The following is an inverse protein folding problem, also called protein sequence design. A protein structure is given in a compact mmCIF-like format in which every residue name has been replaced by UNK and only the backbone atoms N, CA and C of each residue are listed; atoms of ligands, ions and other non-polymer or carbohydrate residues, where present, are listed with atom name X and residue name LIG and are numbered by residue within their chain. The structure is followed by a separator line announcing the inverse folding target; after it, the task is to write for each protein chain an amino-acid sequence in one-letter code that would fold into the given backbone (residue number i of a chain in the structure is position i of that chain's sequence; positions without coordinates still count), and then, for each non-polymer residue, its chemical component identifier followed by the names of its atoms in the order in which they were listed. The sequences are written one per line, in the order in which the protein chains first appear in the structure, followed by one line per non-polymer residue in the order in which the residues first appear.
data_IF_886743790028
#
_entry.id   IF_886743790028
#
_cell.length_a   1.000
_cell.length_b   1.000
_cell.length_c   1.000
_cell.angle_alpha   90.00
_cell.angle_beta   90.00
_cell.angle_gamma   90.00
#
_symmetry.space_group_name_H-M   'P 1'
#
loop_
_entity.id
_entity.type
_entity.pdbx_description
1 polymer ?
#
# COMPACT_ATOMS: atom_id res chain seq x y z
N UNK A 1 -39.86 22.11 25.81
CA UNK A 1 -38.65 23.10 25.90
C UNK A 1 -37.46 22.28 25.05
N UNK A 2 -37.10 23.44 23.91
CA UNK A 2 -36.25 22.21 22.86
C UNK A 2 -34.84 21.87 23.14
N UNK A 3 -34.86 20.51 22.79
CA UNK A 3 -34.03 19.35 22.46
C UNK A 3 -32.67 20.29 22.14
N UNK A 4 -33.06 21.21 20.67
CA UNK A 4 -31.89 21.56 20.25
C UNK A 4 -31.53 23.06 20.57
N UNK A 5 -32.11 23.66 22.06
CA UNK A 5 -31.15 24.79 22.28
C UNK A 5 -30.16 24.10 23.97
N UNK A 6 -30.06 22.90 23.80
CA UNK A 6 -29.14 22.71 24.79
C UNK A 6 -27.90 22.62 24.39
N UNK A 7 -27.40 23.41 24.37
CA UNK A 7 -25.57 23.46 23.97
C UNK A 7 -25.04 22.04 24.38
N UNK A 8 -24.95 21.40 25.02
CA UNK A 8 -24.45 20.34 25.69
C UNK A 8 -25.09 19.17 24.56
N UNK A 9 -26.48 18.63 24.63
CA UNK A 9 -26.99 17.85 23.18
C UNK A 9 -26.91 17.99 21.82
N UNK A 10 -26.55 19.36 21.79
CA UNK A 10 -26.03 19.88 19.99
C UNK A 10 -24.38 19.36 20.15
N UNK A 11 -23.86 19.98 21.09
CA UNK A 11 -22.46 19.59 20.97
C UNK A 11 -22.09 17.70 21.05
N UNK A 12 -22.55 16.84 21.60
CA UNK A 12 -22.46 15.98 22.23
C UNK A 12 -23.04 15.20 20.39
N UNK A 13 -24.08 15.55 20.24
CA UNK A 13 -24.67 14.89 19.10
C UNK A 13 -23.93 15.46 17.65
N UNK A 14 -23.53 16.71 17.52
CA UNK A 14 -22.94 17.64 16.59
C UNK A 14 -21.35 16.54 16.42
N UNK A 15 -20.61 15.94 17.96
CA UNK A 15 -19.60 15.44 17.61
C UNK A 15 -19.39 13.74 17.04
N UNK A 16 -20.77 13.27 17.86
CA UNK A 16 -20.75 12.60 17.11
C UNK A 16 -21.49 11.63 15.92
N UNK A 17 -21.95 12.78 15.36
CA UNK A 17 -22.41 12.62 13.54
C UNK A 17 -21.26 12.81 12.77
N UNK A 18 -20.64 14.16 13.61
CA UNK A 18 -19.47 14.82 12.33
C UNK A 18 -18.17 13.32 12.24
N UNK A 19 -18.09 12.92 13.45
CA UNK A 19 -17.22 11.88 13.67
C UNK A 19 -17.52 10.58 12.57
N UNK A 20 -18.64 10.49 12.70
CA UNK A 20 -19.00 9.15 11.84
C UNK A 20 -18.94 9.69 10.00
N UNK A 21 -19.55 10.63 9.68
CA UNK A 21 -19.21 11.60 8.71
C UNK A 21 -18.09 11.28 8.24
N UNK A 22 -16.78 11.82 8.85
CA UNK A 22 -15.11 12.23 8.78
C UNK A 22 -15.10 10.36 8.03
N UNK A 23 -15.18 9.38 9.62
CA UNK A 23 -15.08 8.68 9.27
C UNK A 23 -15.49 7.85 7.79
N UNK A 24 -16.64 7.66 7.16
CA UNK A 24 -17.11 7.32 5.99
C UNK A 24 -16.23 7.87 5.09
N UNK A 25 -15.75 9.45 4.87
CA UNK A 25 -15.01 10.30 3.90
C UNK A 25 -13.62 9.23 4.16
N UNK A 26 -13.14 9.62 5.06
CA UNK A 26 -11.62 8.84 5.10
C UNK A 26 -11.89 7.47 4.65
N UNK A 27 -12.25 6.23 4.97
CA UNK A 27 -12.38 5.35 4.41
C UNK A 27 -12.43 5.27 3.04
N UNK A 28 -13.85 5.86 2.53
CA UNK A 28 -13.73 6.23 1.11
C UNK A 28 -12.28 6.22 0.01
N UNK A 29 -11.86 7.71 1.09
CA UNK A 29 -10.93 8.14 -0.04
C UNK A 29 -9.16 7.09 0.36
N UNK A 30 -9.32 6.46 1.41
CA UNK A 30 -8.25 5.95 1.69
C UNK A 30 -8.58 4.36 0.99
N UNK A 31 -9.47 3.77 0.89
CA UNK A 31 -10.02 2.49 0.25
C UNK A 31 -9.79 2.76 -1.00
N UNK A 32 -10.31 3.89 -2.28
CA UNK A 32 -9.69 4.32 -3.38
C UNK A 32 -8.28 4.46 -3.39
N UNK A 33 -7.42 4.73 -2.87
CA UNK A 33 -5.79 4.79 -2.64
C UNK A 33 -5.42 3.48 -2.50
N UNK A 34 -5.80 2.75 -1.54
CA UNK A 34 -5.34 1.11 -1.00
C UNK A 34 -5.69 0.43 -2.44
N UNK A 35 -6.55 0.64 -3.42
CA UNK A 35 -7.22 -0.61 -4.44
C UNK A 35 -5.88 0.04 -5.29
N UNK A 36 -6.04 1.64 -5.46
CA UNK A 36 -4.92 1.90 -6.89
C UNK A 36 -3.40 1.56 -6.17
N UNK A 37 -3.07 1.56 -5.46
CA UNK A 37 -1.96 1.52 -4.98
C UNK A 37 -1.43 -0.22 -5.36
N UNK A 38 -2.64 -1.17 -5.29
CA UNK A 38 -2.63 -2.53 -5.08
C UNK A 38 -2.65 -2.74 -6.71
N UNK A 39 -3.14 -2.12 -7.82
CA UNK A 39 -3.08 -2.17 -8.94
C UNK A 39 -1.64 -2.09 -9.33
N UNK A 40 -0.93 -1.02 -8.65
CA UNK A 40 0.21 -0.47 -9.21
C UNK A 40 1.00 -1.68 -8.86
N UNK A 41 0.94 -2.73 -7.69
CA UNK A 41 1.53 -3.49 -7.29
C UNK A 41 1.89 -4.70 -8.40
N UNK A 42 0.60 -4.39 -8.48
CA UNK A 42 0.40 -5.89 -9.55
C UNK A 42 1.04 -5.13 -10.93
N UNK A 43 1.28 -4.58 -11.25
CA UNK A 43 1.90 -3.96 -12.49
C UNK A 43 3.01 -3.98 -12.45
N UNK A 44 3.54 -3.79 -11.11
CA UNK A 44 4.82 -3.97 -10.93
C UNK A 44 5.50 -5.40 -10.91
N UNK A 45 4.96 -6.14 -10.33
CA UNK A 45 5.43 -7.54 -10.23
C UNK A 45 5.06 -8.57 -11.39
N UNK A 46 3.98 -7.75 -12.56
CA UNK A 46 4.07 -8.45 -13.90
C UNK A 46 5.17 -8.21 -14.62
N UNK A 47 5.42 -6.91 -14.36
CA UNK A 47 6.17 -6.45 -15.08
C UNK A 47 7.94 -7.17 -15.01
N UNK A 48 8.19 -7.20 -13.26
CA UNK A 48 9.25 -7.89 -12.91
C UNK A 48 8.96 -9.67 -13.16
N UNK A 49 7.92 -10.00 -13.27
CA UNK A 49 7.79 -11.34 -13.66
C UNK A 49 8.25 -11.50 -15.08
N UNK A 50 8.23 -11.11 -16.09
CA UNK A 50 8.68 -10.79 -17.55
C UNK A 50 9.98 -10.33 -17.94
N UNK A 51 10.22 -9.88 -16.91
CA UNK A 51 11.73 -9.47 -17.27
C UNK A 51 12.73 -10.31 -16.35
N UNK A 52 12.15 -11.15 -15.72
CA UNK A 52 13.02 -12.04 -15.19
C UNK A 52 12.99 -13.56 -15.90
N UNK A 53 11.80 -13.69 -16.39
CA UNK A 53 11.42 -15.70 -17.48
C UNK A 53 12.20 -14.84 -19.00
N UNK A 54 11.98 -13.37 -19.29
CA UNK A 54 12.71 -13.57 -20.66
C UNK A 54 14.11 -14.09 -20.92
N UNK A 55 14.80 -13.76 -19.63
CA UNK A 55 16.52 -13.77 -19.80
C UNK A 55 16.23 -15.83 -20.11
N UNK A 56 15.47 -16.46 -19.52
CA UNK A 56 15.62 -17.60 -19.37
C UNK A 56 14.74 -18.67 -20.77
N UNK A 57 13.98 -18.16 -21.27
CA UNK A 57 13.94 -18.27 -22.89
C UNK A 57 15.04 -18.40 -24.01
N UNK A 58 15.70 -17.73 -23.66
CA UNK A 58 17.19 -17.63 -25.12
C UNK A 58 17.90 -18.47 -24.33
N UNK A 59 18.43 -19.25 -23.03
CA UNK A 59 18.21 -20.65 -22.63
C UNK A 59 17.63 -21.67 -22.85
N UNK A 60 17.55 -22.44 -23.81
CA UNK A 60 16.05 -23.06 -24.51
C UNK A 60 16.25 -24.68 -23.08
N UNK A 61 16.77 -24.81 -22.31
CA UNK A 61 17.08 -25.78 -21.53
C UNK A 61 16.50 -26.01 -20.58
N UNK A 62 16.25 -24.38 -19.56
CA UNK A 62 15.48 -24.51 -18.53
C UNK A 62 13.83 -23.66 -17.93
N UNK A 63 13.49 -23.95 -19.62
CA UNK A 63 12.18 -22.84 -19.07
C UNK A 63 11.17 -23.47 -19.62
N UNK A 64 10.20 -24.02 -17.76
CA UNK A 64 9.45 -24.50 -17.68
C UNK A 64 8.15 -24.17 -16.66
N UNK A 65 7.09 -24.51 -17.12
CA UNK A 65 5.76 -23.96 -15.94
C UNK A 65 5.88 -23.86 -14.02
N UNK A 66 6.68 -25.57 -14.05
CA UNK A 66 7.44 -25.18 -12.96
C UNK A 66 8.58 -23.80 -12.33
N UNK A 67 8.87 -23.57 -13.10
CA UNK A 67 10.00 -22.44 -13.01
C UNK A 67 8.77 -21.14 -12.79
N UNK A 68 8.20 -21.06 -14.05
CA UNK A 68 7.18 -19.91 -13.55
C UNK A 68 6.34 -19.74 -12.04
N UNK A 69 5.84 -20.84 -12.05
CA UNK A 69 5.25 -20.79 -10.61
C UNK A 69 6.19 -20.67 -9.72
N UNK A 70 7.35 -21.06 -9.47
CA UNK A 70 8.03 -20.66 -8.55
C UNK A 70 8.50 -19.06 -8.68
N UNK A 71 8.89 -18.61 -9.43
CA UNK A 71 8.99 -17.01 -9.93
C UNK A 71 8.11 -16.53 -9.14
N UNK A 72 6.54 -16.76 -10.51
CA UNK A 72 5.53 -15.95 -9.97
C UNK A 72 5.54 -15.81 -8.19
N UNK A 73 5.37 -16.97 -7.68
CA UNK A 73 5.14 -17.11 -6.44
C UNK A 73 6.17 -16.32 -4.98
N UNK A 74 7.29 -15.74 -5.68
CA UNK A 74 8.87 -15.28 -5.59
C UNK A 74 8.27 -14.03 -5.68
N UNK A 75 7.77 -13.36 -6.63
CA UNK A 75 7.66 -12.37 -6.62
C UNK A 75 6.52 -11.53 -6.14
N UNK A 76 5.07 -12.57 -6.03
CA UNK A 76 3.91 -12.15 -5.40
C UNK A 76 4.24 -12.46 -3.83
N UNK A 77 4.94 -13.01 -3.71
CA UNK A 77 5.62 -12.41 -2.17
C UNK A 77 6.28 -11.58 -1.86
N UNK A 78 7.46 -11.16 -2.89
CA UNK A 78 8.39 -9.46 -2.71
C UNK A 78 7.21 -8.87 -2.82
N UNK A 79 6.11 -8.46 -3.59
CA UNK A 79 5.47 -7.53 -3.75
C UNK A 79 4.02 -7.77 -2.96
N UNK A 80 3.74 -8.32 -2.48
CA UNK A 80 2.18 -8.64 -1.16
C UNK A 80 1.39 -8.70 -2.03
N UNK A 81 1.15 -9.56 -2.86
CA UNK A 81 -0.05 -9.42 -3.38
C UNK A 81 -1.01 -11.08 -3.93
N UNK A 82 -1.56 -11.28 -4.42
CA UNK A 82 -1.52 -12.95 -4.50
C UNK A 82 -1.64 -13.16 -5.71
N UNK A 83 -0.85 -14.43 -5.81
CA UNK A 83 -0.15 -15.05 -7.09
C UNK A 83 -1.36 -15.00 -7.81
N UNK A 84 -2.68 -15.29 -7.76
CA UNK A 84 -3.43 -15.55 -8.28
C UNK A 84 -4.66 -13.95 -9.28
N UNK A 85 -3.32 -13.04 -8.76
CA UNK A 85 -3.65 -11.68 -9.44
C UNK A 85 -2.87 -11.28 -10.55
N UNK A 86 -1.71 -12.50 -10.94
CA UNK A 86 -0.30 -12.04 -11.63
C UNK A 86 -1.08 -12.98 -12.93
N UNK A 87 -0.25 -12.30 -13.96
CA UNK A 87 -0.56 -13.00 -15.52
C UNK A 87 -0.36 -14.54 -15.46
N UNK A 88 -1.31 -15.30 -16.30
CA UNK A 88 -1.41 -16.36 -16.10
C UNK A 88 -0.46 -16.55 -16.98
N UNK A 89 0.46 -18.10 -16.87
CA UNK A 89 1.37 -18.72 -17.60
C UNK A 89 1.07 -18.44 -19.12
N UNK A 90 0.04 -18.51 -19.53
CA UNK A 90 -0.36 -18.62 -20.88
C UNK A 90 -0.46 -16.99 -21.65
N UNK A 91 -0.15 -15.85 -20.98
CA UNK A 91 -0.72 -14.73 -20.97
C UNK A 91 1.08 -14.37 -21.29
N UNK A 92 1.73 -14.80 -20.18
CA UNK A 92 3.53 -14.47 -20.42
C UNK A 92 4.12 -15.30 -21.09
N UNK A 93 3.53 -16.04 -21.90
CA UNK A 93 3.96 -16.73 -23.27
C UNK A 93 4.31 -15.92 -24.35
N UNK A 94 2.66 -15.24 -24.53
CA UNK A 94 2.43 -14.75 -25.27
C UNK A 94 3.19 -13.60 -25.73
N UNK A 95 2.93 -12.84 -24.89
CA UNK A 95 3.97 -11.69 -24.11
C UNK A 95 5.30 -11.36 -24.65
N UNK A 96 5.72 -12.61 -24.39
CA UNK A 96 7.51 -13.01 -24.58
C UNK A 96 7.73 -13.13 -26.01
N UNK A 97 6.55 -14.42 -26.80
CA UNK A 97 6.88 -14.38 -28.42
C UNK A 97 6.73 -13.57 -28.78
N UNK A 98 5.84 -12.32 -28.46
CA UNK A 98 5.50 -11.23 -29.20
C UNK A 98 6.41 -10.33 -29.54
N UNK A 99 7.49 -10.17 -28.16
CA UNK A 99 8.39 -9.28 -27.78
C UNK A 99 9.49 -10.20 -28.61
N UNK A 100 10.01 -11.36 -28.74
CA UNK A 100 10.50 -11.85 -29.51
C UNK A 100 10.67 -11.66 -31.32
N UNK A 101 9.26 -11.42 -31.38
CA UNK A 101 8.90 -12.03 -33.18
C UNK A 101 9.32 -10.52 -33.39
N UNK A 102 8.99 -8.84 -32.54
CA UNK A 102 9.19 -7.76 -32.84
C UNK A 102 11.01 -6.98 -32.47
N UNK A 103 11.57 -7.77 -31.90
CA UNK A 103 12.91 -7.96 -31.72
C UNK A 103 13.41 -7.63 -33.38
N UNK A 104 14.24 -6.47 -33.10
CA UNK A 104 15.10 -6.63 -34.31
C UNK A 104 16.29 -6.60 -34.40
N UNK A 105 16.98 -7.36 -33.31
CA UNK A 105 18.41 -7.85 -32.90
C UNK A 105 18.41 -9.46 -33.31
N UNK A 106 17.41 -10.00 -33.33
CA UNK A 106 16.90 -11.66 -33.43
C UNK A 106 17.13 -11.64 -35.43
N UNK A 107 17.59 -12.94 -35.69
CA UNK A 107 17.23 -13.25 -36.91
C UNK A 107 16.31 -13.97 -37.36
N UNK A 108 15.71 -14.45 -38.25
CA UNK A 108 14.44 -14.94 -38.58
C UNK A 108 14.40 -16.40 -37.90
N UNK A 109 15.40 -17.23 -38.18
CA UNK A 109 15.88 -18.75 -37.47
C UNK A 109 15.62 -18.94 -36.01
N UNK A 110 16.34 -18.02 -35.54
CA UNK A 110 16.25 -17.72 -34.30
C UNK A 110 14.93 -17.25 -33.33
N UNK A 111 14.43 -16.46 -33.93
CA UNK A 111 12.86 -15.93 -33.57
C UNK A 111 12.26 -17.34 -33.84
N UNK A 112 12.10 -18.14 -34.74
CA UNK A 112 11.69 -19.30 -35.11
C UNK A 112 12.14 -20.77 -34.26
N UNK A 113 13.36 -20.66 -33.77
CA UNK A 113 13.84 -21.30 -32.27
C UNK A 113 12.93 -21.40 -31.21
N UNK A 114 13.31 -19.77 -30.54
CA UNK A 114 12.43 -19.17 -29.39
C UNK A 114 11.28 -19.62 -29.43
N UNK A 115 10.56 -19.09 -30.66
CA UNK A 115 8.95 -19.70 -30.40
C UNK A 115 8.58 -20.86 -30.71
N UNK A 116 9.42 -21.96 -31.37
CA UNK A 116 8.95 -23.52 -30.97
C UNK A 116 9.41 -23.94 -29.82
N UNK A 117 10.46 -23.25 -28.46
CA UNK A 117 10.33 -24.11 -27.28
C UNK A 117 9.47 -23.44 -26.78
N UNK A 118 9.24 -22.30 -26.64
CA UNK A 118 7.93 -21.42 -26.26
C UNK A 118 6.70 -22.34 -26.39
N UNK A 119 6.26 -22.68 -27.87
CA UNK A 119 5.12 -23.94 -28.09
C UNK A 119 4.91 -25.37 -28.05
N UNK A 120 6.57 -25.31 -27.42
CA UNK A 120 6.43 -26.74 -26.74
C UNK A 120 6.12 -27.12 -25.46
N UNK A 121 6.79 -25.98 -24.73
CA UNK A 121 6.62 -25.82 -23.33
C UNK A 121 4.94 -25.32 -22.91
N UNK A 122 4.12 -24.46 -24.25
CA UNK A 122 2.59 -24.37 -23.87
C UNK A 122 1.96 -25.69 -24.26
N UNK A 123 2.28 -26.45 -25.04
CA UNK A 123 1.38 -28.04 -25.24
C UNK A 123 2.01 -28.72 -24.40
N UNK A 124 2.96 -29.02 -23.70
CA UNK A 124 3.11 -29.82 -22.80
C UNK A 124 2.36 -29.36 -20.87
N UNK A 125 2.02 -27.96 -21.37
CA UNK A 125 1.10 -27.25 -19.63
C UNK A 125 -0.40 -27.70 -20.19
N UNK A 126 -1.09 -28.38 -21.20
CA UNK A 126 -2.12 -28.41 -21.71
C UNK A 126 -2.57 -29.92 -21.56
N UNK A 127 -1.50 -30.20 -21.50
CA UNK A 127 -1.72 -31.78 -20.97
C UNK A 127 -2.25 -32.21 -19.01
N UNK A 128 -1.53 -31.14 -18.53
CA UNK A 128 -1.44 -31.18 -17.27
C UNK A 128 -2.69 -30.57 -16.35
N UNK A 129 -3.16 -29.54 -17.22
CA UNK A 129 -4.37 -29.15 -16.67
C UNK A 129 -5.63 -29.69 -17.19
N UNK A 130 -5.41 -30.72 -18.13
CA UNK A 130 -7.07 -31.64 -18.28
C UNK A 130 -7.31 -32.84 -17.19
N UNK A 131 -5.65 -32.83 -15.86
CA UNK A 131 -5.55 -34.00 -15.18
C UNK A 131 -5.90 -33.47 -13.34
N UNK A 132 -5.54 -31.93 -13.70
CA UNK A 132 -5.39 -31.15 -12.44
C UNK A 132 -7.04 -30.73 -11.71
N UNK A 133 -8.07 -30.77 -12.88
CA UNK A 133 -9.21 -30.27 -12.07
C UNK A 133 -9.54 -30.80 -10.77
N UNK A 134 -9.04 -31.55 -9.91
CA UNK A 134 -9.92 -32.53 -9.00
C UNK A 134 -8.94 -32.12 -7.69
N UNK A 135 -7.89 -31.08 -7.98
CA UNK A 135 -6.73 -31.27 -6.29
C UNK A 135 -5.92 -30.08 -6.02
N UNK A 136 -6.97 -28.70 -6.53
CA UNK A 136 -6.25 -27.64 -5.18
C UNK A 136 -7.35 -26.33 -4.83
N UNK A 137 -7.62 -26.74 -3.75
CA UNK A 137 -8.02 -25.70 -2.44
C UNK A 137 -7.25 -26.18 -1.45
N UNK A 138 -5.67 -25.52 -1.82
CA UNK A 138 -5.24 -25.08 -0.24
C UNK A 138 -4.89 -23.32 0.07
N UNK A 139 -5.72 -23.00 0.53
CA UNK A 139 -6.37 -21.55 0.94
C UNK A 139 -4.86 -21.28 1.48
N UNK A 140 -3.81 -20.40 0.52
CA UNK A 140 -3.14 -19.58 1.82
C UNK A 140 -3.45 -18.38 1.33
N UNK A 141 -4.03 -18.12 3.27
CA UNK A 141 -4.30 -16.84 3.67
C UNK A 141 -3.14 -16.06 4.37
N UNK A 142 -2.55 -15.30 3.18
CA UNK A 142 -1.37 -14.42 3.50
C UNK A 142 -1.91 -13.41 4.04
N UNK A 143 -2.02 -13.44 5.57
CA UNK A 143 -2.35 -12.30 6.50
C UNK A 143 -2.20 -10.93 6.10
N UNK A 144 -2.62 -9.34 5.87
CA UNK A 144 -2.33 -8.95 5.14
C UNK A 144 -1.77 -7.86 6.48
N UNK A 145 -0.26 -8.01 6.92
CA UNK A 145 0.32 -6.62 7.81
C UNK A 145 1.53 -6.16 7.78
N UNK A 146 0.79 -4.48 7.84
CA UNK A 146 1.30 -3.33 7.79
C UNK A 146 1.01 -2.83 6.23
N UNK A 147 -0.37 -2.22 5.62
CA UNK A 147 -0.91 -1.01 5.77
C UNK A 147 -0.89 -0.44 7.37
N UNK A 148 -1.18 0.96 7.52
CA UNK A 148 -1.41 1.69 8.35
C UNK A 148 -2.94 1.41 8.43
N UNK A 149 -3.34 0.77 9.51
CA UNK A 149 -4.52 0.13 9.42
C UNK A 149 -5.33 1.58 9.57
N UNK A 150 -6.35 1.94 8.33
CA UNK A 150 -7.38 2.33 8.64
C UNK A 150 -8.32 2.53 9.89
N UNK A 151 -8.46 2.06 10.52
CA UNK A 151 -9.20 1.95 11.75
C UNK A 151 -7.90 3.33 12.71
N UNK A 152 -6.37 3.22 12.80
CA UNK A 152 -5.67 4.00 13.48
C UNK A 152 -5.59 5.33 12.47
N UNK A 153 -5.73 5.54 11.59
CA UNK A 153 -6.22 7.01 10.73
C UNK A 153 -7.54 7.89 11.07
N UNK A 154 -8.58 6.88 11.03
CA UNK A 154 -9.84 7.06 11.44
C UNK A 154 -9.94 7.46 12.85
N UNK A 155 -9.24 6.78 13.71
CA UNK A 155 -9.21 6.99 15.37
C UNK A 155 -8.31 8.60 15.59
N UNK A 156 -7.93 9.02 14.74
CA UNK A 156 -6.83 9.92 14.91
C UNK A 156 -7.41 11.12 14.48
N UNK A 157 -8.11 11.11 13.16
CA UNK A 157 -9.13 11.83 12.65
C UNK A 157 -10.44 12.41 14.16
N UNK A 158 -10.38 11.15 14.16
CA UNK A 158 -11.88 11.30 15.40
C UNK A 158 -11.67 12.31 16.57
N UNK A 159 -10.58 12.07 17.10
CA UNK A 159 -10.00 12.26 18.40
C UNK A 159 -9.61 14.00 17.77
N UNK A 160 -8.80 14.41 16.49
CA UNK A 160 -8.83 15.80 16.64
C UNK A 160 -9.71 16.76 16.41
N UNK A 161 -11.02 15.81 15.30
CA UNK A 161 -12.11 16.53 14.99
C UNK A 161 -13.21 16.79 16.70
N UNK A 162 -13.08 15.53 17.70
CA UNK A 162 -13.60 16.19 18.52
C UNK A 162 -12.99 17.04 19.95
N UNK A 163 -11.64 16.94 19.93
CA UNK A 163 -10.43 17.90 20.58
C UNK A 163 -10.96 19.50 20.07
N UNK A 164 -11.18 19.56 18.36
CA UNK A 164 -11.35 20.75 17.71
C UNK A 164 -12.73 21.59 18.01
N UNK A 165 -13.82 20.18 18.06
CA UNK A 165 -15.08 20.96 18.51
C UNK A 165 -15.31 21.14 19.85
N UNK A 166 -14.25 20.59 20.82
CA UNK A 166 -14.48 20.99 22.23
C UNK A 166 -13.85 22.51 22.26
N UNK A 167 -12.57 22.72 21.69
CA UNK A 167 -12.20 23.78 21.52
C UNK A 167 -13.07 25.02 21.04
N UNK A 168 -13.35 24.84 19.78
CA UNK A 168 -14.43 25.97 19.10
C UNK A 168 -15.40 25.79 20.15
N UNK A 169 -16.13 25.15 20.57
CA UNK A 169 -17.47 25.14 21.42
C UNK A 169 -16.97 26.13 22.97
N UNK A 170 -15.50 25.90 23.53
CA UNK A 170 -15.24 26.80 24.70
C UNK A 170 -15.00 27.98 24.12
N UNK A 171 -14.20 28.28 23.08
CA UNK A 171 -13.94 29.79 22.61
C UNK A 171 -15.39 30.25 22.36
N UNK A 172 -16.12 29.68 22.19
CA UNK A 172 -17.72 30.65 21.26
C UNK A 172 -18.14 30.60 23.27
N UNK A 173 -18.36 30.28 23.80
CA UNK A 173 -18.77 30.03 24.81
C UNK A 173 -18.01 30.96 25.63
N UNK A 174 -16.79 31.30 25.73
CA UNK A 174 -16.32 31.92 26.65
C UNK A 174 -16.40 33.74 25.51
N UNK A 175 -16.59 33.44 24.37
CA UNK A 175 -17.07 35.02 24.01
C UNK A 175 -18.16 35.78 23.95
N UNK A 176 -19.18 34.62 24.50
CA UNK A 176 -20.56 34.88 24.93
C UNK A 176 -20.13 35.68 26.13
N UNK A 177 -19.24 35.03 27.20
CA UNK A 177 -19.24 35.32 28.72
C UNK A 177 -18.33 36.53 28.89
N UNK A 178 -17.16 36.74 27.40
CA UNK A 178 -16.77 38.17 27.07
C UNK A 178 -17.51 39.66 26.72
N UNK A 179 -18.34 39.31 26.33
CA UNK A 179 -19.57 40.24 26.17
C UNK A 179 -20.45 40.44 27.37
N UNK A 180 -20.25 39.44 27.92
CA UNK A 180 -21.02 39.86 29.85
C UNK A 180 -19.64 40.14 30.47
N UNK A 181 -18.33 39.81 30.29
CA UNK A 181 -17.18 40.08 30.85
C UNK A 181 -16.85 41.23 30.27
N UNK A 182 -17.18 42.15 29.55
CA UNK A 182 -16.62 43.50 29.34
C UNK A 182 -16.89 44.15 30.78
N UNK A 183 -17.08 43.89 31.75
CA UNK A 183 -17.53 44.46 33.80
C UNK A 183 -16.47 43.43 34.39
N UNK A 184 -15.89 42.15 33.79
CA UNK A 184 -14.93 41.52 34.90
C UNK A 184 -13.90 41.05 34.21
N UNK A 185 -12.43 41.59 34.95
CA UNK A 185 -10.93 40.78 34.29
C UNK A 185 -11.14 39.36 34.04
N UNK A 186 -10.97 38.71 33.76
CA UNK A 186 -10.56 37.59 33.15
C UNK A 186 -8.87 37.23 33.29
N UNK A 187 -8.79 36.47 34.24
CA UNK A 187 -7.27 36.20 34.13
C UNK A 187 -6.44 35.83 33.37
N UNK A 188 -5.15 36.28 33.04
CA UNK A 188 -4.49 35.49 31.85
C UNK A 188 -4.18 33.68 32.40
N UNK A 189 -4.38 33.42 33.34
CA UNK A 189 -4.23 32.07 33.40
C UNK A 189 -5.01 31.33 32.90
N UNK A 190 -6.34 31.51 32.60
CA UNK A 190 -7.33 31.04 31.93
C UNK A 190 -7.28 31.18 30.42
N UNK A 191 -6.44 32.34 30.02
CA UNK A 191 -6.20 31.94 28.26
C UNK A 191 -4.66 30.92 28.59
N UNK A 192 -3.80 30.99 28.99
CA UNK A 192 -2.61 30.12 29.07
C UNK A 192 -3.18 28.33 29.32
N UNK A 193 -4.51 28.31 30.13
CA UNK A 193 -4.58 26.89 29.96
C UNK A 193 -5.28 26.61 28.60
N UNK A 194 -5.87 27.25 27.85
CA UNK A 194 -6.80 27.18 26.14
C UNK A 194 -5.37 27.13 25.27
N UNK A 195 -4.83 27.87 25.01
CA UNK A 195 -3.38 27.85 24.64
C UNK A 195 -2.61 26.12 24.84
N UNK A 196 -2.20 25.53 26.02
CA UNK A 196 -1.63 24.50 25.88
C UNK A 196 -2.45 23.61 26.03
N UNK A 197 -3.63 23.48 26.00
CA UNK A 197 -4.97 22.65 25.30
C UNK A 197 -4.96 22.45 23.49
N UNK A 198 -4.40 23.66 23.15
CA UNK A 198 -4.40 23.22 22.22
C UNK A 198 -3.02 23.19 21.31
N UNK A 199 -1.98 23.10 22.03
CA UNK A 199 -0.62 23.36 21.94
C UNK A 199 -0.14 21.38 21.72
N UNK A 200 -0.63 20.93 22.86
CA UNK A 200 -0.35 19.54 22.69
C UNK A 200 -0.84 18.70 21.62
N UNK A 201 -2.12 18.66 21.19
CA UNK A 201 -2.50 17.55 19.80
C UNK A 201 -1.65 17.77 18.99
N UNK A 202 -1.06 19.47 18.45
CA UNK A 202 -0.40 20.18 17.66
C UNK A 202 1.21 19.66 17.90
N UNK A 203 1.66 18.96 18.92
CA UNK A 203 2.67 18.68 19.02
C UNK A 203 2.78 16.97 18.91
N UNK A 204 1.89 16.62 19.15
CA UNK A 204 1.88 15.37 18.88
C UNK A 204 1.37 14.61 17.76
N UNK A 205 1.27 15.40 16.64
CA UNK A 205 1.22 15.42 14.91
C UNK A 205 2.33 15.27 14.63
N UNK A 206 2.91 16.34 15.13
CA UNK A 206 4.38 17.26 14.85
C UNK A 206 5.81 15.49 15.23
N UNK A 207 5.33 15.15 16.01
CA UNK A 207 6.01 14.04 16.71
C UNK A 207 5.93 12.70 16.03
N UNK A 208 4.76 12.29 15.53
CA UNK A 208 4.30 11.31 14.52
C UNK A 208 4.84 11.62 12.88
N UNK A 209 4.56 12.59 12.87
CA UNK A 209 5.32 12.74 11.49
C UNK A 209 6.45 12.99 10.91
N UNK A 210 7.16 13.40 11.99
CA UNK A 210 8.65 13.12 12.09
C UNK A 210 9.26 11.62 12.64
N UNK A 211 8.19 10.93 13.19
CA UNK A 211 8.64 9.14 13.29
C UNK A 211 8.60 8.95 12.40
N UNK A 212 7.58 8.90 11.10
CA UNK A 212 7.35 8.43 10.13
C UNK A 212 8.46 8.79 8.99
N UNK A 213 8.82 10.46 9.21
CA UNK A 213 10.15 10.60 8.38
C UNK A 213 11.14 9.69 8.61
N UNK A 214 11.35 9.76 9.45
CA UNK A 214 12.75 8.41 10.34
C UNK A 214 12.84 7.46 9.97
N UNK A 215 11.24 7.16 10.05
CA UNK A 215 11.04 5.21 9.41
C UNK A 215 10.99 5.14 8.12
N UNK A 216 10.98 5.98 7.41
CA UNK A 216 10.98 6.17 5.63
C UNK A 216 12.42 6.14 5.37
N UNK A 217 13.35 6.93 6.18
CA UNK A 217 14.57 7.64 5.96
C UNK A 217 15.28 5.63 6.26
N UNK A 218 15.02 5.07 7.14
CA UNK A 218 15.81 4.19 7.94
C UNK A 218 15.07 2.84 6.35
N UNK A 219 14.51 3.01 6.16
CA UNK A 219 13.99 2.64 5.21
C UNK A 219 14.62 1.86 3.59
N UNK A 220 15.06 3.46 3.10
CA UNK A 220 15.86 3.83 2.41
C UNK A 220 17.36 3.20 2.28
N UNK A 221 17.90 3.43 3.47
CA UNK A 221 19.77 3.43 4.04
C UNK A 221 19.08 1.70 3.98
N UNK A 222 18.33 0.85 4.53
CA UNK A 222 18.45 -0.47 4.67
C UNK A 222 18.71 -1.27 3.31
N UNK A 223 17.82 -0.66 2.21
CA UNK A 223 17.56 -1.32 0.66
C UNK A 223 19.22 -0.75 0.01
N UNK A 224 19.42 0.51 0.87
CA UNK A 224 20.96 0.75 -0.10
C UNK A 224 22.16 -0.51 0.35
N UNK A 225 22.41 -0.31 1.52
CA UNK A 225 22.83 -1.32 1.99
C UNK A 225 22.63 -2.88 1.79
N UNK A 226 21.67 -3.58 1.17
CA UNK A 226 21.16 -4.23 1.09
C UNK A 226 21.88 -4.41 -0.57
N UNK A 227 21.53 -3.76 -1.54
CA UNK A 227 22.54 -3.23 -3.04
C UNK A 227 23.75 -3.25 -2.80
N UNK A 228 24.55 -2.50 -2.07
CA UNK A 228 26.14 -2.58 -1.81
C UNK A 228 26.60 -3.89 -1.22
N UNK A 229 25.61 -5.04 -0.38
CA UNK A 229 26.55 -6.04 0.16
C UNK A 229 26.23 -7.26 -1.17
N UNK A 230 25.49 -6.95 -2.02
CA UNK A 230 24.60 -7.72 -3.44
C UNK A 230 26.03 -7.48 -4.54
N UNK A 231 26.56 -6.37 -4.56
CA UNK A 231 27.53 -5.83 -5.52
C UNK A 231 29.06 -6.29 -4.86
N UNK A 232 28.83 -6.35 -3.56
CA UNK A 232 30.79 -6.77 -2.96
C UNK A 232 30.40 -8.47 -3.34
N UNK A 233 29.58 -9.15 -2.97
CA UNK A 233 29.24 -11.13 -3.67
C UNK A 233 29.33 -10.96 -5.25
N UNK A 234 29.62 -10.43 -6.06
CA UNK A 234 29.49 -10.62 -7.31
C UNK A 234 30.83 -10.71 -7.56
N UNK A 235 31.66 -9.45 -7.04
CA UNK A 235 33.33 -8.96 -7.07
C UNK A 235 34.09 -10.38 -7.37
N UNK A 236 33.70 -10.67 -5.87
CA UNK A 236 34.29 -12.09 -5.55
C UNK A 236 34.33 -13.61 -6.20
N UNK A 237 33.23 -13.68 -7.11
CA UNK A 237 33.26 -15.06 -7.85
C UNK A 237 34.02 -14.76 -9.42
N UNK A 238 34.70 -13.40 -9.30
CA UNK A 238 35.42 -13.53 -10.30
C UNK A 238 37.05 -13.62 -10.13
N UNK A 239 37.42 -13.76 -9.17
CA UNK A 239 39.05 -13.88 -9.08
C UNK A 239 39.33 -15.07 -8.55
N UNK A 240 38.36 -16.24 -8.73
CA UNK A 240 38.96 -17.69 -8.52
C UNK A 240 38.33 -18.69 -9.64
#
# INVERSE_FOLDING_TARGET
MSLLNNVWFVGIIGGIISGVIVYFITDFFVSKKNKKIYKEKINLANAEVLNSLKPMVTDETSFDIKLYQTVSRAIATKHKINQIDLYDFKIVIDLITTEIMQSQFLSYEQKKNYANTLINVYREQEKIDIQNDKEIQTVVSISNTNTVSSKYLSLTLAIMTTLFAIISTTYISLDRLNELNKIANINDQVRAVLVLLTAIPLLSVLALTLMQSTLALKKIKRNKLIETTSSIGTENKEEN
#
